data_IF_704055481753
#
_entry.id   IF_704055481753
#
_cell.length_a   1.000
_cell.length_b   1.000
_cell.length_c   1.000
_cell.angle_alpha   90.00
_cell.angle_beta   90.00
_cell.angle_gamma   90.00
#
_symmetry.space_group_name_H-M   'P 1'
#
loop_
_entity.id
_entity.type
_entity.pdbx_description
1 polymer ?
#
# COMPACT_ATOMS: atom_id res chain seq x y z
N UNK A 1 52.84 -14.96 -54.36
CA UNK A 1 53.32 -14.03 -55.21
C UNK A 1 52.62 -12.49 -55.34
N UNK A 2 53.20 -11.58 -55.73
CA UNK A 2 53.31 -10.33 -56.04
C UNK A 2 52.13 -9.60 -54.88
N UNK A 3 52.11 -8.61 -53.40
CA UNK A 3 52.90 -7.49 -53.62
C UNK A 3 52.70 -6.39 -54.73
N UNK A 4 51.94 -5.33 -54.40
CA UNK A 4 52.25 -4.18 -54.56
C UNK A 4 51.20 -3.00 -53.82
N UNK A 5 51.11 -2.61 -52.19
CA UNK A 5 52.17 -1.47 -51.63
C UNK A 5 51.63 -0.22 -52.80
N UNK A 6 51.69 1.08 -51.91
CA UNK A 6 51.78 2.76 -52.15
C UNK A 6 50.66 3.45 -51.41
N UNK A 7 50.93 4.50 -50.58
CA UNK A 7 51.47 4.68 -49.68
C UNK A 7 51.23 6.08 -48.93
N UNK A 8 52.09 6.20 -47.95
CA UNK A 8 51.18 6.98 -46.85
C UNK A 8 51.70 8.50 -46.69
N UNK A 9 51.00 9.09 -46.12
CA UNK A 9 51.58 10.53 -45.41
C UNK A 9 50.84 10.86 -44.39
N UNK A 10 51.75 11.28 -43.12
CA UNK A 10 50.98 11.81 -41.90
C UNK A 10 51.50 13.61 -42.12
N UNK A 11 50.33 14.49 -41.20
CA UNK A 11 50.60 15.49 -40.32
C UNK A 11 49.56 15.63 -39.45
N UNK A 12 50.27 15.93 -38.61
CA UNK A 12 49.28 15.74 -37.23
C UNK A 12 48.27 17.58 -36.85
N UNK A 13 47.70 17.53 -35.33
CA UNK A 13 47.82 18.48 -34.85
C UNK A 13 47.50 18.07 -33.65
N UNK A 14 48.19 18.42 -32.31
CA UNK A 14 47.22 18.53 -31.21
C UNK A 14 47.11 19.93 -30.84
N UNK A 15 46.17 19.87 -30.18
CA UNK A 15 46.18 21.05 -28.95
C UNK A 15 44.76 21.26 -28.32
N UNK A 16 44.81 20.87 -27.15
CA UNK A 16 44.13 22.04 -26.00
C UNK A 16 42.65 21.86 -26.20
N UNK A 17 41.92 22.03 -24.55
CA UNK A 17 40.35 22.38 -24.21
C UNK A 17 40.34 23.96 -24.30
N UNK A 18 39.12 23.70 -24.71
CA UNK A 18 38.61 25.24 -23.85
C UNK A 18 36.76 24.83 -23.74
N UNK A 19 36.71 24.58 -22.77
CA UNK A 19 35.29 25.43 -21.84
C UNK A 19 34.19 26.00 -22.45
N UNK A 20 33.25 25.39 -22.84
CA UNK A 20 31.55 26.62 -22.71
C UNK A 20 30.61 26.10 -21.77
N UNK A 21 30.74 26.75 -20.76
CA UNK A 21 29.95 26.99 -19.87
C UNK A 21 28.65 28.29 -20.01
N UNK A 22 27.43 27.29 -20.59
CA UNK A 22 26.58 29.09 -20.58
C UNK A 22 25.03 27.71 -19.25
N UNK A 23 25.11 29.05 -18.49
CA UNK A 23 24.10 28.81 -17.95
C UNK A 23 22.76 28.87 -18.46
N UNK A 24 21.58 28.14 -18.18
CA UNK A 24 20.21 28.65 -18.10
C UNK A 24 19.94 28.20 -16.66
N UNK A 25 19.80 29.29 -16.62
CA UNK A 25 19.04 29.22 -14.72
C UNK A 25 17.62 29.71 -15.43
N UNK A 26 16.85 28.36 -14.70
CA UNK A 26 15.59 28.76 -14.29
C UNK A 26 14.91 27.39 -13.39
N UNK A 27 15.84 27.07 -12.40
CA UNK A 27 15.20 26.15 -11.56
C UNK A 27 14.76 27.42 -10.29
N UNK A 28 13.45 26.90 -10.77
CA UNK A 28 12.44 28.02 -9.56
C UNK A 28 12.44 27.29 -8.35
N UNK A 29 13.38 27.11 -7.45
CA UNK A 29 13.63 26.72 -6.22
C UNK A 29 12.02 27.12 -5.28
N UNK A 30 11.10 26.30 -5.66
CA UNK A 30 9.78 26.53 -4.97
C UNK A 30 10.09 25.84 -2.88
N UNK A 31 10.81 26.98 -2.72
CA UNK A 31 10.13 27.02 -1.19
C UNK A 31 9.16 27.00 -0.69
N UNK A 32 8.84 25.47 -0.53
CA UNK A 32 7.40 24.92 0.40
C UNK A 32 7.65 25.52 1.65
N UNK A 33 7.28 26.72 2.24
CA UNK A 33 7.69 27.51 3.58
C UNK A 33 6.74 28.61 3.54
N UNK A 34 5.30 28.06 2.67
CA UNK A 34 4.54 28.87 3.45
C UNK A 34 2.88 27.70 3.80
N UNK A 35 2.31 28.31 5.16
CA UNK A 35 0.74 27.40 4.91
C UNK A 35 -0.06 28.22 4.24
N UNK A 36 -0.67 27.22 3.46
CA UNK A 36 -1.65 27.41 2.87
C UNK A 36 -2.19 27.21 3.35
N UNK A 37 -3.66 28.32 3.95
CA UNK A 37 -4.96 27.86 4.74
C UNK A 37 -5.69 27.29 3.39
N UNK A 38 -6.55 26.10 3.83
CA UNK A 38 -7.44 25.38 3.82
C UNK A 38 -7.23 24.48 2.33
N UNK A 39 -6.25 23.76 2.31
CA UNK A 39 -6.47 22.77 0.92
C UNK A 39 -7.14 21.45 2.26
N UNK A 40 -8.14 20.82 1.98
CA UNK A 40 -8.12 19.69 2.64
C UNK A 40 -7.48 18.48 2.57
N UNK A 41 -7.65 18.09 3.59
CA UNK A 41 -6.37 16.84 3.89
C UNK A 41 -6.91 15.98 3.22
N UNK A 42 -5.91 14.79 2.13
CA UNK A 42 -6.29 14.30 1.24
C UNK A 42 -5.71 12.84 1.69
N UNK A 43 -5.94 11.44 1.20
CA UNK A 43 -5.55 10.28 1.42
C UNK A 43 -3.86 10.16 0.48
N UNK A 44 -2.86 10.35 1.83
CA UNK A 44 -2.04 10.33 1.02
C UNK A 44 -0.82 8.42 1.39
N UNK A 45 -0.51 7.85 0.44
CA UNK A 45 0.13 6.42 0.71
C UNK A 45 1.27 6.45 -0.32
N UNK A 46 2.39 5.87 0.10
CA UNK A 46 3.27 5.73 -0.73
C UNK A 46 3.80 3.98 -1.00
N UNK A 47 2.99 3.38 -1.00
CA UNK A 47 3.26 1.55 -0.83
C UNK A 47 3.84 1.33 -2.37
N UNK A 48 2.91 1.68 -3.55
CA UNK A 48 3.73 1.37 -4.70
C UNK A 48 5.00 2.60 -5.20
N UNK A 49 4.88 3.24 -4.79
CA UNK A 49 6.06 4.00 -4.85
C UNK A 49 7.38 3.45 -4.61
N UNK A 50 6.99 3.05 -3.27
CA UNK A 50 7.87 2.12 -2.53
C UNK A 50 8.35 1.13 -2.79
N UNK A 51 7.09 0.37 -3.14
CA UNK A 51 7.29 -1.09 -4.19
C UNK A 51 8.05 -0.97 -5.58
N UNK A 52 8.01 0.29 -6.43
CA UNK A 52 8.37 0.23 -7.36
C UNK A 52 10.02 0.60 -7.54
N UNK A 53 10.37 1.25 -6.58
CA UNK A 53 11.53 1.77 -6.22
C UNK A 53 12.47 0.29 -5.44
N UNK A 54 11.96 -0.44 -4.76
CA UNK A 54 12.57 -1.60 -4.43
C UNK A 54 12.61 -2.92 -5.69
N UNK A 55 11.89 -2.84 -6.55
CA UNK A 55 11.77 -3.88 -7.71
C UNK A 55 12.93 -3.08 -8.55
N UNK A 56 12.80 -1.75 -8.80
CA UNK A 56 14.13 -1.36 -9.91
C UNK A 56 15.70 -2.10 -9.07
N UNK A 57 15.42 -1.75 -8.03
CA UNK A 57 16.91 -2.05 -7.50
C UNK A 57 17.35 -3.32 -6.81
N UNK A 58 16.04 -4.13 -6.90
CA UNK A 58 16.36 -5.76 -6.68
C UNK A 58 15.97 -6.57 -7.82
N UNK A 59 16.72 -7.43 -7.74
CA UNK A 59 16.50 -8.51 -9.14
C UNK A 59 15.80 -9.99 -7.94
N UNK A 60 15.99 -9.80 -6.61
CA UNK A 60 15.46 -10.95 -5.88
C UNK A 60 13.87 -10.53 -5.95
N UNK A 61 13.74 -9.69 -5.97
CA UNK A 61 12.17 -8.48 -5.25
C UNK A 61 11.40 -9.01 -6.80
N UNK A 62 11.83 -8.85 -7.88
CA UNK A 62 11.55 -8.93 -9.10
C UNK A 62 11.13 -10.45 -9.33
N UNK A 63 11.67 -11.23 -9.14
CA UNK A 63 11.67 -12.84 -9.09
C UNK A 63 10.31 -13.17 -8.18
N UNK A 64 10.49 -12.63 -7.24
CA UNK A 64 9.31 -12.93 -6.20
C UNK A 64 8.28 -12.58 -6.57
N UNK A 65 8.18 -11.40 -7.08
CA UNK A 65 6.93 -10.91 -7.60
C UNK A 65 6.78 -11.48 -8.73
N UNK A 66 7.45 -11.86 -9.90
CA UNK A 66 6.95 -12.75 -10.68
C UNK A 66 6.57 -13.79 -10.36
N UNK A 67 6.77 -14.64 -9.35
CA UNK A 67 6.51 -15.80 -8.83
C UNK A 67 4.75 -15.57 -7.58
N UNK A 68 4.45 -14.61 -7.47
CA UNK A 68 3.24 -13.90 -6.75
C UNK A 68 2.55 -13.80 -8.10
N UNK A 69 2.76 -13.25 -8.58
CA UNK A 69 1.52 -13.03 -9.81
C UNK A 69 1.27 -14.31 -10.52
N UNK A 70 2.19 -15.33 -10.55
CA UNK A 70 2.10 -16.65 -11.12
C UNK A 70 1.27 -16.93 -10.21
N UNK A 71 1.45 -16.99 -9.03
CA UNK A 71 0.73 -18.23 -7.86
C UNK A 71 -0.40 -17.33 -7.34
N UNK A 72 -1.01 -16.13 -7.79
CA UNK A 72 -2.06 -15.51 -7.31
C UNK A 72 -3.39 -15.77 -9.05
N UNK A 73 -2.53 -16.22 -10.38
CA UNK A 73 -3.99 -16.27 -11.24
C UNK A 73 -3.76 -17.76 -11.01
N UNK A 74 -2.33 -18.78 -10.14
CA UNK A 74 -3.42 -20.36 -10.36
C UNK A 74 -4.50 -20.25 -9.02
N UNK A 75 -3.86 -19.86 -8.16
CA UNK A 75 -4.92 -19.65 -7.05
C UNK A 75 -6.59 -19.50 -7.78
N UNK A 76 -6.58 -18.29 -8.20
CA UNK A 76 -7.78 -18.09 -8.63
C UNK A 76 -8.35 -18.84 -9.90
N UNK A 77 -7.85 -19.36 -10.47
CA UNK A 77 -8.16 -20.36 -11.43
C UNK A 77 -8.84 -21.45 -10.55
N UNK A 78 -7.92 -22.38 -9.79
CA UNK A 78 -7.92 -23.13 -8.78
C UNK A 78 -9.73 -22.72 -7.85
N UNK A 79 -10.14 -21.77 -7.21
CA UNK A 79 -11.43 -21.45 -7.18
C UNK A 79 -12.26 -21.06 -7.71
N UNK A 80 -12.18 -20.97 -9.01
CA UNK A 80 -13.22 -21.01 -9.99
C UNK A 80 -13.39 -22.66 -11.05
N UNK A 81 -12.61 -23.48 -10.09
CA UNK A 81 -12.73 -25.04 -10.53
C UNK A 81 -13.08 -25.59 -9.09
N UNK A 82 -13.25 -25.16 -8.18
CA UNK A 82 -14.04 -25.73 -6.74
C UNK A 82 -12.83 -26.27 -6.29
N UNK A 83 -11.65 -26.07 -6.46
CA UNK A 83 -10.58 -27.16 -5.61
C UNK A 83 -9.67 -26.58 -4.84
N UNK A 84 -10.40 -25.77 -3.78
CA UNK A 84 -9.79 -25.01 -2.23
C UNK A 84 -11.12 -25.59 -1.28
N UNK A 85 -10.74 -26.00 -0.29
CA UNK A 85 -11.93 -26.42 1.04
C UNK A 85 -12.46 -25.19 2.44
N UNK A 86 -13.48 -25.81 2.44
CA UNK A 86 -14.58 -25.24 2.62
C UNK A 86 -15.19 -23.41 2.84
N UNK A 87 -14.39 -23.06 4.16
CA UNK A 87 -14.47 -21.60 4.40
C UNK A 87 -13.40 -20.88 4.13
N UNK A 88 -12.21 -20.88 3.93
CA UNK A 88 -11.21 -20.50 3.57
C UNK A 88 -10.57 -19.27 4.52
N UNK A 89 -11.18 -19.19 5.49
CA UNK A 89 -10.98 -18.51 6.96
C UNK A 89 -9.34 -18.54 7.47
N UNK A 90 -8.78 -17.35 7.40
CA UNK A 90 -7.56 -17.15 7.98
C UNK A 90 -7.30 -16.08 8.86
N UNK A 91 -6.98 -17.04 10.36
CA UNK A 91 -6.65 -15.59 11.03
C UNK A 91 -5.34 -15.18 11.31
N UNK A 92 -4.91 -14.06 11.21
CA UNK A 92 -3.89 -13.27 11.65
C UNK A 92 -3.74 -12.79 12.63
N UNK A 93 -2.42 -13.52 13.43
CA UNK A 93 -1.94 -12.74 14.47
C UNK A 93 -1.26 -11.57 14.25
N UNK A 94 -1.69 -10.28 14.91
CA UNK A 94 -0.89 -8.90 14.89
C UNK A 94 -0.25 -8.45 16.04
N UNK A 95 1.11 -8.08 15.95
CA UNK A 95 1.80 -6.95 16.77
C UNK A 95 1.56 -5.87 16.45
N UNK A 96 1.57 -4.80 17.27
CA UNK A 96 1.40 -3.70 17.14
C UNK A 96 2.70 -2.95 17.82
N UNK A 97 3.40 -2.21 16.78
CA UNK A 97 4.68 -1.32 18.05
C UNK A 97 4.49 -0.35 17.75
N UNK A 98 4.09 0.48 19.69
CA UNK A 98 3.71 2.02 18.78
C UNK A 98 4.93 2.71 19.42
N UNK A 99 5.42 4.03 18.37
CA UNK A 99 6.45 4.49 18.50
C UNK A 99 6.05 5.97 18.80
N UNK A 100 6.45 6.61 20.28
CA UNK A 100 5.80 7.45 20.25
C UNK A 100 6.53 8.74 21.67
N UNK A 101 6.18 9.96 21.04
CA UNK A 101 7.35 11.06 21.40
C UNK A 101 6.38 12.13 22.80
N UNK A 102 4.92 11.98 22.51
CA UNK A 102 3.95 12.67 23.62
C UNK A 102 2.71 11.58 24.02
N UNK A 103 2.37 12.07 25.23
CA UNK A 103 0.91 11.41 25.14
C UNK A 103 -0.19 11.15 24.61
N UNK A 104 -0.32 11.49 23.70
CA UNK A 104 -1.17 11.51 22.47
C UNK A 104 -0.75 10.84 21.17
N UNK A 105 0.42 10.59 21.23
CA UNK A 105 1.07 9.53 19.99
C UNK A 105 1.04 8.12 21.12
N UNK A 106 1.10 7.91 22.12
CA UNK A 106 1.13 6.77 23.06
C UNK A 106 -0.81 6.37 23.18
N UNK A 107 -0.67 5.81 22.16
CA UNK A 107 -2.43 5.38 21.93
C UNK A 107 -2.68 4.20 22.76
N UNK A 108 -3.82 4.87 23.28
CA UNK A 108 -4.40 3.63 24.49
C UNK A 108 -4.81 2.14 23.87
N UNK A 109 -4.97 1.20 24.45
CA UNK A 109 -4.79 -0.40 24.45
C UNK A 109 -6.38 -0.54 23.49
N UNK A 110 -7.17 0.53 24.12
CA UNK A 110 -8.82 0.59 23.56
C UNK A 110 -8.65 0.84 22.12
N UNK A 111 -7.94 1.85 21.91
CA UNK A 111 -7.46 2.63 20.29
C UNK A 111 -7.32 1.39 19.73
N UNK A 112 -6.28 0.56 20.12
CA UNK A 112 -5.84 -0.77 19.75
C UNK A 112 -6.37 -1.54 19.16
N UNK A 113 -7.39 -1.80 19.85
CA UNK A 113 -8.58 -2.92 20.18
C UNK A 113 -9.41 -2.69 19.01
N UNK A 114 -9.77 -1.28 18.85
CA UNK A 114 -11.35 -0.32 17.93
C UNK A 114 -10.22 -0.53 16.87
N UNK A 115 -9.32 -0.42 16.40
CA UNK A 115 -8.78 -0.52 14.68
C UNK A 115 -8.42 -2.10 14.70
N UNK A 116 -8.32 -3.11 15.50
CA UNK A 116 -8.37 -4.46 15.15
C UNK A 116 -10.33 -4.63 15.06
N UNK A 117 -10.89 -4.41 15.92
CA UNK A 117 -12.44 -4.31 15.28
C UNK A 117 -13.08 -4.04 13.88
N UNK A 118 -12.07 -2.93 13.68
CA UNK A 118 -12.71 -2.15 12.39
C UNK A 118 -12.22 -3.27 11.47
N UNK A 119 -10.62 -3.49 11.04
CA UNK A 119 -10.19 -4.62 10.55
C UNK A 119 -10.95 -5.62 10.27
N UNK A 120 -11.37 -6.03 11.16
CA UNK A 120 -12.08 -7.59 11.23
C UNK A 120 -13.55 -6.91 10.72
N UNK A 121 -14.41 -6.07 10.97
CA UNK A 121 -15.59 -5.56 10.38
C UNK A 121 -15.65 -5.31 8.74
N UNK A 122 -14.64 -4.85 8.20
CA UNK A 122 -14.44 -4.78 6.72
C UNK A 122 -14.12 -5.53 6.09
N UNK A 123 -13.34 -6.57 6.46
CA UNK A 123 -12.38 -8.00 6.26
C UNK A 123 -13.72 -8.73 6.43
N UNK A 124 -14.80 -8.68 7.06
CA UNK A 124 -15.97 -9.78 7.47
C UNK A 124 -16.72 -9.29 6.11
N UNK A 125 -16.65 -7.76 5.56
CA UNK A 125 -18.40 -7.21 5.17
C UNK A 125 -19.08 -6.74 5.76
N UNK A 126 -18.91 -6.76 7.30
CA UNK A 126 -20.16 -6.38 8.29
C UNK A 126 -20.03 -4.98 9.06
N UNK A 127 -18.55 -4.48 8.48
CA UNK A 127 -18.76 -3.09 8.62
C UNK A 127 -20.61 -2.30 8.51
N UNK A 128 -21.05 -1.37 9.22
CA UNK A 128 -22.24 -0.85 9.60
C UNK A 128 -22.31 -0.17 8.18
N UNK A 129 -21.32 0.28 7.50
CA UNK A 129 -21.73 1.50 6.02
C UNK A 129 -21.95 0.72 4.91
N UNK A 130 -21.69 -0.86 4.81
CA UNK A 130 -22.17 -1.92 3.67
C UNK A 130 -23.37 -1.80 2.97
N UNK A 131 -24.19 -0.88 4.00
CA UNK A 131 -25.06 -0.74 3.33
C UNK A 131 -25.35 0.18 2.39
N UNK A 132 -24.56 1.23 1.85
CA UNK A 132 -24.38 2.19 1.51
C UNK A 132 -23.67 1.78 -0.15
N UNK A 133 -23.32 0.62 -0.22
CA UNK A 133 -23.11 -0.20 -1.66
C UNK A 133 -23.70 0.19 -2.45
N UNK A 134 -23.67 1.33 -3.76
CA UNK A 134 -24.35 1.26 -4.65
C UNK A 134 -25.06 0.10 -5.58
N UNK A 135 -26.04 -0.03 -6.06
CA UNK A 135 -26.83 -1.41 -6.66
C UNK A 135 -25.93 -1.99 -7.35
N UNK A 136 -25.02 -1.15 -8.70
CA UNK A 136 -24.23 -1.60 -9.53
C UNK A 136 -23.59 -2.61 -9.06
N UNK A 137 -22.99 -2.18 -8.15
CA UNK A 137 -21.21 -2.93 -7.59
C UNK A 137 -22.15 -3.57 -6.22
N UNK A 138 -23.56 -4.10 -5.75
CA UNK A 138 -23.78 -4.90 -4.94
C UNK A 138 -23.36 -6.73 -5.59
N UNK A 139 -23.45 -7.00 -6.80
CA UNK A 139 -22.82 -8.31 -7.59
C UNK A 139 -21.48 -8.57 -7.00
N UNK A 140 -20.70 -7.36 -7.21
CA UNK A 140 -19.15 -8.00 -7.25
C UNK A 140 -18.75 -7.47 -5.88
N UNK A 141 -19.33 -7.02 -4.49
CA UNK A 141 -19.04 -7.17 -3.42
C UNK A 141 -18.19 -8.62 -2.46
N UNK A 142 -17.19 -8.29 -2.47
CA UNK A 142 -16.73 -9.35 -1.82
C UNK A 142 -17.32 -10.35 -0.78
N UNK A 143 -18.00 -9.60 0.06
CA UNK A 143 -18.61 -9.90 1.44
C UNK A 143 -17.38 -10.52 2.12
N UNK A 144 -17.57 -11.71 3.05
CA UNK A 144 -16.68 -11.77 3.86
C UNK A 144 -15.48 -12.47 3.18
N UNK A 145 -14.42 -11.79 3.06
CA UNK A 145 -13.00 -12.06 2.45
C UNK A 145 -12.22 -13.05 3.46
N UNK A 146 -12.66 -13.63 4.66
CA UNK A 146 -12.09 -14.84 5.11
C UNK A 146 -11.07 -14.66 5.79
N UNK A 147 -10.80 -13.27 6.15
CA UNK A 147 -9.44 -13.41 7.19
C UNK A 147 -9.86 -12.33 8.06
N UNK A 148 -8.90 -12.73 9.29
CA UNK A 148 -9.63 -12.35 11.08
C UNK A 148 -8.44 -11.75 11.03
N UNK A 149 -8.49 -10.77 12.15
CA UNK A 149 -6.96 -9.93 12.92
C UNK A 149 -7.04 -10.50 14.22
N UNK A 150 -6.19 -11.20 14.94
CA UNK A 150 -5.41 -10.95 16.64
C UNK A 150 -4.76 -10.63 17.15
N UNK A 151 -4.98 -9.41 17.70
CA UNK A 151 -3.78 -8.79 18.52
C UNK A 151 -3.17 -9.80 19.42
N UNK A 152 -2.06 -10.06 18.66
CA UNK A 152 -0.98 -11.36 20.00
C UNK A 152 -0.53 -10.09 20.74
N UNK A 153 0.54 -9.39 20.15
CA UNK A 153 1.04 -8.14 21.41
C UNK A 153 1.02 -6.82 21.12
N UNK A 154 1.28 -5.84 21.81
CA UNK A 154 1.60 -4.74 22.06
C UNK A 154 2.63 -4.32 22.50
N UNK A 155 3.99 -3.63 21.49
CA UNK A 155 5.09 -3.20 21.92
C UNK A 155 5.29 -1.65 21.64
N UNK A 156 5.82 -0.95 22.87
CA UNK A 156 5.69 0.32 22.93
C UNK A 156 7.08 1.15 23.19
N UNK A 157 7.55 2.14 22.63
CA UNK A 157 8.59 2.49 22.74
C UNK A 157 8.89 4.45 22.91
N UNK A 158 9.06 5.08 23.42
CA UNK A 158 9.42 6.40 23.34
C UNK A 158 10.40 6.77 22.36
N UNK A 159 10.49 7.90 22.45
CA UNK A 159 11.23 8.39 21.20
C UNK A 159 11.18 9.53 20.96
N UNK A 160 12.41 10.60 20.82
CA UNK A 160 12.35 11.93 20.41
C UNK A 160 11.83 12.61 18.97
N UNK A 161 12.32 11.62 17.81
CA UNK A 161 11.21 11.67 16.35
C UNK A 161 10.29 12.36 16.57
N UNK A 162 10.50 13.86 15.78
CA UNK A 162 9.03 14.95 15.93
C UNK A 162 8.41 13.97 14.49
N UNK A 163 9.05 12.95 13.33
CA UNK A 163 8.52 13.13 12.55
C UNK A 163 9.34 12.40 11.88
N UNK A 164 8.51 11.11 11.20
CA UNK A 164 9.03 9.86 10.35
C UNK A 164 8.73 10.37 8.85
N UNK A 165 9.75 9.15 7.98
CA UNK A 165 9.71 9.02 6.53
C UNK A 165 9.55 7.92 6.15
N UNK A 166 9.10 7.45 4.53
CA UNK A 166 8.54 6.08 4.38
C UNK A 166 9.77 5.02 3.84
N UNK A 167 11.27 5.49 4.57
CA UNK A 167 12.40 5.18 4.35
C UNK A 167 12.94 4.08 5.47
N UNK A 168 11.71 3.10 6.13
CA UNK A 168 11.45 2.08 7.12
C UNK A 168 12.24 1.84 8.57
N UNK A 169 13.17 3.69 8.66
CA UNK A 169 13.79 3.78 9.68
C UNK A 169 12.60 3.82 11.28
N UNK A 170 11.58 3.93 11.33
CA UNK A 170 10.65 3.00 12.27
C UNK A 170 10.36 1.74 12.72
N UNK A 171 11.43 0.91 11.50
CA UNK A 171 10.92 -0.65 11.99
C UNK A 171 12.56 -1.35 11.90
N UNK A 172 13.70 -0.26 12.44
CA UNK A 172 14.95 -0.64 12.80
C UNK A 172 14.95 -0.18 14.22
N UNK A 173 15.35 -0.77 15.43
CA UNK A 173 15.85 -0.65 16.52
C UNK A 173 17.01 0.56 16.69
N UNK A 174 18.41 0.10 15.49
CA UNK A 174 19.39 0.68 15.43
C UNK A 174 18.74 1.96 14.84
N UNK A 175 17.88 2.44 14.69
CA UNK A 175 17.99 3.81 14.07
C UNK A 175 17.05 4.75 15.12
N UNK A 176 16.45 3.93 15.96
CA UNK A 176 15.43 4.26 17.32
C UNK A 176 13.94 3.73 17.20
N UNK A 177 13.64 3.40 15.96
CA UNK A 177 12.54 2.60 15.70
C UNK A 177 12.49 1.06 16.60
N UNK A 178 11.48 0.19 15.94
CA UNK A 178 11.23 -1.10 16.77
C UNK A 178 11.55 -2.27 15.83
N UNK A 179 12.04 -3.38 15.44
CA UNK A 179 12.37 -4.38 14.69
C UNK A 179 10.99 -5.36 14.91
N UNK A 180 10.66 -5.44 13.95
CA UNK A 180 9.65 -6.73 13.47
C UNK A 180 9.75 -7.67 14.51
N UNK A 181 8.58 -8.33 15.11
CA UNK A 181 8.54 -9.25 15.83
C UNK A 181 8.02 -10.47 14.90
N UNK A 182 9.12 -11.66 14.55
CA UNK A 182 9.13 -12.46 13.46
C UNK A 182 8.27 -12.24 11.95
N UNK A 183 8.58 -11.44 11.37
CA UNK A 183 7.61 -11.08 10.39
C UNK A 183 7.01 -12.00 9.05
N UNK A 184 7.20 -13.26 9.20
CA UNK A 184 7.18 -14.47 8.63
C UNK A 184 5.36 -14.92 9.66
N UNK A 185 5.51 -14.62 10.49
CA UNK A 185 4.26 -14.94 11.49
C UNK A 185 3.65 -14.40 12.35
N UNK A 186 3.95 -13.28 12.27
CA UNK A 186 3.22 -11.78 12.99
C UNK A 186 2.99 -10.82 11.91
N UNK A 187 1.35 -10.16 11.25
CA UNK A 187 1.52 -8.94 10.66
C UNK A 187 1.59 -7.91 11.28
N UNK A 188 3.16 -7.14 11.15
CA UNK A 188 3.63 -6.07 12.05
C UNK A 188 2.94 -5.30 11.57
N UNK A 189 2.77 -4.04 12.62
CA UNK A 189 1.67 -2.44 12.77
C UNK A 189 2.42 -1.88 13.08
N UNK A 190 2.97 -0.98 12.50
CA UNK A 190 3.89 0.27 13.44
C UNK A 190 2.96 1.48 13.77
N UNK A 191 2.68 2.03 14.72
CA UNK A 191 2.28 3.04 14.91
C UNK A 191 3.15 4.41 15.10
N UNK A 192 3.49 5.30 14.47
CA UNK A 192 4.28 6.54 14.61
C UNK A 192 3.26 7.86 14.61
N UNK A 193 4.30 8.71 15.21
CA UNK A 193 3.32 10.06 15.65
C UNK A 193 3.19 11.43 14.54
N UNK A 194 3.94 11.36 13.74
CA UNK A 194 3.78 12.26 12.54
C UNK A 194 4.55 11.68 11.02
N UNK A 195 3.81 11.28 10.12
CA UNK A 195 4.29 10.98 8.78
C UNK A 195 4.70 12.54 7.93
N UNK A 196 4.36 13.53 7.90
CA UNK A 196 3.54 14.75 6.88
C UNK A 196 2.48 14.46 6.16
N UNK A 197 2.56 14.26 4.90
CA UNK A 197 1.56 14.13 3.94
C UNK A 197 0.72 12.83 4.01
N UNK A 198 1.80 11.55 4.27
CA UNK A 198 1.57 10.48 4.16
C UNK A 198 0.81 9.76 5.26
N UNK A 199 -0.21 9.45 5.32
CA UNK A 199 -0.81 8.82 6.53
C UNK A 199 -0.68 7.73 6.87
N UNK A 200 -0.27 6.66 6.24
CA UNK A 200 -0.15 5.51 6.01
C UNK A 200 0.84 4.98 4.87
N UNK A 201 1.64 3.41 4.88
CA UNK A 201 2.02 2.64 4.16
C UNK A 201 2.19 1.52 4.57
N UNK A 202 2.12 0.47 3.36
CA UNK A 202 2.77 -1.40 3.77
C UNK A 202 3.71 -1.25 2.38
N UNK A 203 4.31 -2.80 3.38
CA UNK A 203 5.21 -3.56 1.87
C UNK A 203 4.25 -4.31 1.22
N UNK A 204 4.53 -4.75 0.10
CA UNK A 204 3.57 -5.85 -0.64
C UNK A 204 4.47 -7.11 -0.48
N UNK A 205 3.90 -8.08 -0.82
CA UNK A 205 4.05 -9.75 -0.47
C UNK A 205 5.25 -10.08 -0.78
N UNK A 206 5.73 -9.39 -2.50
CA UNK A 206 7.28 -9.83 -2.44
C UNK A 206 8.04 -9.48 -1.31
N UNK A 207 7.88 -8.57 -0.76
CA UNK A 207 8.69 -8.63 0.91
C UNK A 207 8.42 -9.33 1.88
N UNK A 208 7.49 -10.56 1.99
CA UNK A 208 7.01 -11.18 2.95
C UNK A 208 8.38 -12.01 3.60
N UNK A 209 8.17 -11.53 5.05
CA UNK A 209 9.10 -12.32 6.09
C UNK A 209 10.36 -11.36 6.06
N UNK A 210 10.37 -10.15 4.78
CA UNK A 210 11.69 -9.66 5.31
C UNK A 210 11.41 -8.70 6.53
N UNK A 211 12.79 -8.42 6.97
CA UNK A 211 12.81 -7.70 8.41
C UNK A 211 12.09 -6.29 8.59
N UNK A 212 11.83 -6.04 7.38
CA UNK A 212 10.88 -4.45 7.03
C UNK A 212 9.16 -4.97 7.09
N UNK A 213 8.60 -6.06 6.67
CA UNK A 213 7.79 -6.17 6.26
C UNK A 213 6.26 -6.10 7.14
N UNK A 214 5.16 -5.30 7.01
CA UNK A 214 4.30 -4.80 7.32
C UNK A 214 3.55 -3.64 6.85
N UNK A 215 3.11 -2.96 7.93
CA UNK A 215 2.15 -1.79 7.91
C UNK A 215 2.81 -0.61 8.69
N UNK A 216 2.69 0.27 8.35
CA UNK A 216 2.89 1.63 9.28
C UNK A 216 1.73 2.89 8.72
N UNK A 217 1.30 3.24 10.13
CA UNK A 217 0.05 3.57 10.12
C UNK A 217 0.66 5.17 11.12
N UNK A 218 0.35 6.76 10.53
CA UNK A 218 0.67 7.63 11.47
C UNK A 218 -0.55 7.89 12.58
N UNK A 219 -0.25 7.68 14.11
CA UNK A 219 -0.87 7.96 14.99
C UNK A 219 -2.55 8.38 14.68
N UNK A 220 -2.21 9.85 14.35
CA UNK A 220 -3.71 10.50 13.91
C UNK A 220 -4.32 9.73 13.44
N UNK A 221 -4.22 8.47 12.27
CA UNK A 221 -5.80 8.25 11.54
C UNK A 221 -5.41 6.55 12.22
N UNK A 222 -4.96 6.17 13.17
CA UNK A 222 -5.07 4.51 13.73
C UNK A 222 -6.60 4.48 14.65
N UNK A 223 -7.21 3.95 14.16
CA UNK A 223 -8.82 3.15 15.02
C UNK A 223 -9.54 4.71 15.28
N UNK A 224 -10.44 4.86 16.24
CA UNK A 224 -11.38 5.80 16.21
C UNK A 224 -11.50 7.07 17.01
N UNK A 225 -11.24 6.46 18.11
CA UNK A 225 -11.51 7.47 19.30
C UNK A 225 -10.26 8.44 19.43
N UNK A 226 -10.06 9.51 19.37
CA UNK A 226 -9.29 10.60 19.04
C UNK A 226 -8.69 10.65 17.82
N UNK A 227 -8.97 9.78 16.75
CA UNK A 227 -8.26 9.80 15.64
C UNK A 227 -9.00 11.13 14.70
N UNK A 228 -7.93 11.88 13.99
CA UNK A 228 -8.35 13.06 13.30
C UNK A 228 -9.15 12.60 11.92
N UNK A 229 -10.24 13.74 11.81
CA UNK A 229 -11.22 13.59 10.70
C UNK A 229 -10.53 14.12 9.40
N UNK A 230 -10.73 13.97 8.39
CA UNK A 230 -11.65 12.97 8.04
C UNK A 230 -11.19 11.30 7.83
N UNK A 231 -9.94 11.18 8.36
CA UNK A 231 -9.30 9.31 8.68
C UNK A 231 -9.42 8.92 9.79
N UNK A 232 -10.81 9.11 10.21
CA UNK A 232 -10.90 8.72 11.79
C UNK A 232 -11.75 7.57 12.14
N UNK A 233 -11.97 6.43 11.12
CA UNK A 233 -13.10 5.64 11.16
C UNK A 233 -12.05 4.15 11.06
N UNK A 234 -10.91 4.72 10.72
CA UNK A 234 -9.76 3.19 11.30
C UNK A 234 -9.38 2.92 9.66
N UNK A 235 -10.05 3.60 8.21
CA UNK A 235 -9.89 2.70 6.96
C UNK A 235 -8.66 3.00 6.56
N UNK A 236 -7.68 4.02 7.28
CA UNK A 236 -6.09 4.10 6.70
C UNK A 236 -5.63 2.76 6.98
N UNK A 237 -5.66 2.06 7.83
CA UNK A 237 -5.39 0.52 8.27
C UNK A 237 -6.05 -0.24 7.28
N UNK A 238 -7.00 -0.25 6.87
CA UNK A 238 -8.05 -0.98 6.47
C UNK A 238 -7.14 -1.14 4.84
N UNK A 239 -7.23 0.22 4.33
CA UNK A 239 -6.20 0.14 2.88
C UNK A 239 -4.60 -0.37 3.19
N UNK A 240 -4.07 -0.18 3.86
CA UNK A 240 -2.54 -0.52 4.02
C UNK A 240 -2.47 -1.81 4.43
N UNK A 241 -3.55 -2.49 5.07
CA UNK A 241 -3.25 -3.59 5.16
C UNK A 241 -4.08 -4.49 3.93
N UNK A 242 -4.83 -4.08 2.94
CA UNK A 242 -5.25 -4.07 1.50
C UNK A 242 -3.62 -4.54 0.75
N UNK A 243 -2.91 -3.36 0.87
CA UNK A 243 -1.65 -3.67 -0.21
C UNK A 243 -0.62 -4.73 0.82
N UNK A 244 -0.93 -4.86 1.76
CA UNK A 244 -0.32 -5.52 2.46
C UNK A 244 -0.52 -7.38 1.99
N UNK A 245 -1.98 -7.40 1.81
CA UNK A 245 -2.53 -8.78 1.12
C UNK A 245 -2.47 -8.29 -0.40
N UNK A 246 -1.56 -7.75 -1.09
CA UNK A 246 -1.36 -7.86 -2.63
C UNK A 246 -2.52 -6.84 -3.37
N UNK A 247 -3.20 -5.95 -2.86
CA UNK A 247 -3.92 -5.52 -3.37
C UNK A 247 -3.32 -4.27 -3.98
N UNK A 248 -3.45 -3.73 -5.43
CA UNK A 248 -3.25 -2.14 -5.54
C UNK A 248 -4.20 -1.20 -5.21
N UNK A 249 -3.56 0.28 -5.60
CA UNK A 249 -4.45 0.98 -5.43
C UNK A 249 -5.76 0.32 -6.70
N UNK A 250 -7.07 1.19 -6.78
CA UNK A 250 -8.01 0.62 -8.15
C UNK A 250 -7.75 1.55 -9.34
N UNK A 251 -7.31 2.28 -9.39
CA UNK A 251 -6.88 3.09 -10.37
C UNK A 251 -5.52 2.33 -11.05
N UNK A 252 -4.97 2.01 -10.69
CA UNK A 252 -3.63 1.14 -11.17
C UNK A 252 -2.61 2.17 -10.87
N UNK A 253 -2.33 3.14 -10.39
CA UNK A 253 -1.52 4.33 -9.84
C UNK A 253 -0.82 4.83 -11.58
N UNK A 254 -1.89 4.72 -13.12
CA UNK A 254 -1.81 5.59 -13.62
C UNK A 254 -3.07 6.06 -14.58
N UNK A 255 -3.44 6.16 -15.52
CA UNK A 255 -4.64 7.13 -16.26
C UNK A 255 -4.82 5.66 -16.83
N UNK A 256 -5.76 5.50 -16.37
CA UNK A 256 -6.58 4.42 -16.88
C UNK A 256 -5.53 3.10 -16.35
N UNK A 257 -4.93 3.02 -15.73
CA UNK A 257 -4.18 1.82 -15.35
C UNK A 257 -5.27 0.23 -14.98
N UNK A 258 -4.09 -0.16 -14.60
CA UNK A 258 -5.17 -1.74 -13.75
C UNK A 258 -4.28 -2.22 -12.70
N UNK A 259 -5.71 -2.68 -11.56
CA UNK A 259 -5.23 -2.97 -10.27
C UNK A 259 -4.80 -4.49 -10.40
N UNK A 260 -5.23 -5.53 -11.23
CA UNK A 260 -4.79 -6.66 -11.76
C UNK A 260 -6.16 -7.62 -11.10
N UNK A 261 -7.57 -6.50 -10.78
CA UNK A 261 -8.76 -7.15 -10.40
C UNK A 261 -9.55 -7.43 -11.49
N UNK A 262 -10.08 -7.92 -12.31
CA UNK A 262 -11.38 -8.05 -13.26
C UNK A 262 -12.65 -7.21 -12.85
N UNK A 263 -13.07 -7.09 -11.89
CA UNK A 263 -14.24 -6.58 -11.39
C UNK A 263 -14.38 -5.33 -10.36
N UNK A 264 -13.27 -4.75 -10.48
CA UNK A 264 -13.13 -3.30 -10.19
C UNK A 264 -13.11 -2.69 -11.81
N UNK A 265 -13.47 -2.06 -11.71
CA UNK A 265 -13.83 -0.93 -13.44
C UNK A 265 -12.69 -0.02 -12.74
N UNK A 266 -12.15 -0.02 -14.40
CA UNK A 266 -10.97 0.94 -14.66
C UNK A 266 -11.20 2.39 -14.13
N UNK A 267 -10.05 2.80 -14.21
CA UNK A 267 -10.26 4.67 -13.32
C UNK A 267 -9.63 5.60 -14.29
N UNK A 268 -9.54 6.58 -14.24
CA UNK A 268 -8.40 7.56 -14.97
C UNK A 268 -7.72 7.85 -13.94
N UNK A 269 -7.72 7.71 -12.25
CA UNK A 269 -7.20 8.01 -10.98
C UNK A 269 -7.90 7.96 -9.91
N UNK A 270 -7.09 8.45 -8.96
CA UNK A 270 -7.35 7.99 -7.44
C UNK A 270 -8.43 9.86 -6.88
N UNK A 271 -9.61 9.15 -6.28
CA UNK A 271 -11.02 9.49 -5.94
C UNK A 271 -10.44 10.11 -4.51
N UNK A 272 -11.07 11.61 -4.13
CA UNK A 272 -10.68 11.94 -2.61
C UNK A 272 -12.22 12.45 -2.04
N UNK A 273 -12.15 12.67 -1.03
CA UNK A 273 -12.86 13.49 -0.61
C UNK A 273 -14.58 12.25 -0.52
N UNK A 274 -15.54 12.86 -0.56
CA UNK A 274 -16.61 12.12 -0.87
C UNK A 274 -17.27 11.87 -2.16
N UNK A 275 -17.09 11.56 -2.81
CA UNK A 275 -17.47 11.44 -4.23
C UNK A 275 -19.12 11.23 -4.23
N UNK A 276 -20.19 11.94 -4.90
CA UNK A 276 -21.39 11.00 -5.31
C UNK A 276 -21.54 10.38 -6.52
N UNK A 277 -22.07 9.46 -6.26
CA UNK A 277 -22.57 7.81 -6.80
C UNK A 277 -24.02 8.77 -7.56
N UNK A 278 -24.07 7.92 -9.19
CA UNK A 278 -22.37 7.52 -10.24
C UNK A 278 -21.50 8.57 -10.20
N UNK A 279 -20.13 7.88 -10.53
CA UNK A 279 -19.25 9.03 -11.06
C UNK A 279 -18.63 8.36 -12.08
N UNK A 280 -18.80 8.62 -13.37
CA UNK A 280 -18.30 8.23 -14.43
C UNK A 280 -16.97 8.74 -14.65
N UNK A 281 -16.24 7.63 -15.57
CA UNK A 281 -14.87 7.47 -16.24
C UNK A 281 -15.29 7.35 -17.55
N UNK A 282 -14.28 7.56 -18.15
CA UNK A 282 -13.68 7.12 -19.54
C UNK A 282 -12.70 6.36 -19.70
N UNK A 283 -12.60 5.30 -19.89
CA UNK A 283 -11.07 4.10 -20.20
C UNK A 283 -11.18 3.42 -21.53
N UNK A 284 -9.98 4.13 -22.69
CA UNK A 284 -10.40 3.02 -23.75
C UNK A 284 -12.13 3.01 -24.57
N UNK A 285 -12.77 4.20 -24.80
CA UNK A 285 -13.80 4.54 -25.30
C UNK A 285 -14.87 3.94 -24.47
N UNK A 286 -14.71 2.98 -23.28
CA UNK A 286 -15.62 2.88 -22.52
C UNK A 286 -16.13 3.88 -21.53
N UNK A 287 -17.61 3.84 -21.41
CA UNK A 287 -17.87 5.10 -19.97
C UNK A 287 -19.29 3.96 -19.16
N UNK A 288 -18.13 4.19 -17.81
CA UNK A 288 -18.28 3.54 -16.51
C UNK A 288 -18.65 4.08 -15.19
N UNK A 289 -19.25 3.69 -14.02
CA UNK A 289 -19.06 4.53 -12.64
C UNK A 289 -18.14 3.74 -12.44
N UNK A 290 -17.17 4.47 -11.79
CA UNK A 290 -16.07 4.07 -11.08
C UNK A 290 -16.40 3.57 -9.41
N UNK A 291 -15.55 3.12 -8.81
CA UNK A 291 -15.61 2.41 -7.70
C UNK A 291 -15.34 2.86 -6.13
N UNK A 292 -15.37 4.36 -6.16
CA UNK A 292 -14.55 5.30 -5.55
C UNK A 292 -14.82 4.93 -4.72
N UNK A 293 -15.68 3.80 -3.72
CA UNK A 293 -16.13 3.47 -2.27
C UNK A 293 -15.33 2.24 -1.76
N UNK A 294 -14.40 1.76 -3.03
CA UNK A 294 -13.83 0.72 -2.49
C UNK A 294 -12.19 1.07 -1.36
N UNK A 295 -12.15 0.46 -0.71
CA UNK A 295 -11.01 0.45 0.55
C UNK A 295 -9.37 0.80 0.03
N UNK A 296 -9.84 0.25 -1.66
CA UNK A 296 -8.47 0.55 -2.17
C UNK A 296 -8.06 2.02 -3.07
N UNK A 297 -9.42 2.76 -3.08
CA UNK A 297 -9.24 4.49 -3.54
C UNK A 297 -8.57 5.19 -2.31
N UNK A 298 -8.51 6.42 -2.28
CA UNK A 298 -8.29 7.42 -1.34
C UNK A 298 -9.32 8.63 -1.03
N UNK A 299 -10.36 8.15 -1.26
CA UNK A 299 -11.71 8.52 -0.67
C UNK A 299 -11.80 8.74 1.06
N UNK A 300 -12.15 9.91 1.73
CA UNK A 300 -12.39 9.83 2.81
C UNK A 300 -12.59 8.15 3.46
N UNK A 301 -12.59 8.20 4.85
CA UNK A 301 -12.68 7.12 5.53
C UNK A 301 -14.31 7.00 5.39
N UNK A 302 -15.27 7.75 6.08
CA UNK A 302 -16.87 7.50 5.11
C UNK A 302 -17.12 7.15 4.02
N UNK A 303 -16.54 7.45 3.18
CA UNK A 303 -16.86 7.15 1.88
C UNK A 303 -16.39 6.28 0.94
N UNK A 304 -15.36 4.93 1.90
CA UNK A 304 -14.92 4.20 1.42
C UNK A 304 -15.66 2.86 2.42
N UNK A 305 -16.36 1.65 1.93
CA UNK A 305 -17.07 0.87 2.61
C UNK A 305 -17.03 -0.89 1.96
N UNK A 306 -16.34 -1.31 0.92
CA UNK A 306 -16.15 -2.73 0.13
C UNK A 306 -14.54 -3.03 -0.06
N UNK A 307 -14.62 -3.79 -0.47
CA UNK A 307 -13.74 -4.77 -1.12
C UNK A 307 -14.17 -5.69 -2.25
N UNK A 308 -13.99 -6.16 -3.43
CA UNK A 308 -14.57 -6.63 -4.34
C UNK A 308 -14.13 -7.87 -3.91
N UNK A 309 -14.99 -9.20 -4.93
CA UNK A 309 -14.71 -10.45 -5.08
C UNK A 309 -13.10 -10.80 -5.98
N UNK A 310 -12.96 -10.60 -6.61
CA UNK A 310 -11.57 -10.47 -7.09
C UNK A 310 -10.72 -9.97 -6.25
N UNK A 311 -10.98 -9.00 -5.70
CA UNK A 311 -9.76 -8.59 -4.64
C UNK A 311 -9.81 -9.54 -3.69
N UNK A 312 -11.03 -9.74 -3.09
CA UNK A 312 -10.35 -11.16 -1.84
C UNK A 312 -9.95 -12.24 -2.46
N UNK A 313 -9.94 -12.79 -3.88
CA UNK A 313 -9.06 -13.51 -3.98
C UNK A 313 -7.76 -13.53 -3.95
N UNK A 314 -7.21 -12.87 -4.72
CA UNK A 314 -6.36 -11.85 -4.36
C UNK A 314 -5.49 -11.96 -2.92
N UNK A 315 -6.10 -10.96 -2.00
CA UNK A 315 -5.45 -11.35 -0.52
C UNK A 315 -5.85 -12.84 0.18
N UNK A 316 -6.66 -13.52 -0.52
CA UNK A 316 -7.00 -15.34 -0.18
C UNK A 316 -5.49 -16.04 -0.59
N UNK A 317 -5.30 -15.69 -1.75
CA UNK A 317 -3.76 -16.26 -2.24
C UNK A 317 -2.54 -16.10 -1.82
N UNK A 318 -2.50 -14.49 -0.97
CA UNK A 318 -1.17 -14.53 -0.13
C UNK A 318 -1.48 -15.64 1.18
N UNK A 319 -2.46 -15.84 1.22
CA UNK A 319 -2.39 -16.46 2.83
C UNK A 319 -2.71 -17.65 2.93
N UNK A 320 -2.93 -18.00 1.54
CA UNK A 320 -2.87 -19.53 1.32
C UNK A 320 -1.67 -20.66 1.83
N UNK A 321 -2.08 -21.70 2.40
CA UNK A 321 -0.45 -22.68 2.49
C UNK A 321 0.35 -22.67 1.24
N UNK A 322 -0.02 -22.60 0.33
CA UNK A 322 1.19 -21.99 -0.81
C UNK A 322 1.24 -20.57 -1.40
N UNK A 323 1.02 -19.56 -0.58
CA UNK A 323 1.13 -18.31 -0.74
C UNK A 323 1.94 -17.80 0.07
N UNK A 324 2.31 -16.80 -0.57
CA UNK A 324 3.77 -15.72 -0.07
C UNK A 324 3.74 -15.81 1.83
N UNK A 325 2.87 -15.53 2.31
CA UNK A 325 2.58 -15.38 3.72
C UNK A 325 1.94 -16.41 4.24
N UNK A 326 1.81 -17.80 3.55
CA UNK A 326 1.56 -18.84 3.90
C UNK A 326 1.92 -19.12 6.31
N UNK A 327 2.93 -18.38 6.32
CA UNK A 327 3.60 -18.36 7.70
C UNK A 327 2.61 -18.11 8.59
N UNK A 328 1.92 -16.82 8.23
CA UNK A 328 0.80 -16.56 9.03
C UNK A 328 -0.50 -17.11 9.41
N UNK A 329 -0.86 -18.41 9.05
CA UNK A 329 -1.33 -18.83 9.32
C UNK A 329 -1.09 -20.45 10.70
N UNK A 330 -0.24 -20.41 10.74
CA UNK A 330 0.60 -21.34 11.95
C UNK A 330 0.43 -20.48 13.64
N UNK A 331 -0.15 -21.15 14.32
CA UNK A 331 -0.72 -21.40 15.81
C UNK A 331 0.07 -22.21 16.24
#
# INVERSE_FOLDING_TARGET
>A
MKKLLFGALVLGFMSACNSDNLSNQNENSQDLSAPVSGAALRRGCASEEIRQNALKNSSELRQRYSELESKTLKFENDLKLGKVLSDGSVEIPVVVNVLYRTSSENLSDSRIAEQIAVLNADYAGSNSDVSKIPTEFQGVKAGDVKVRFRLANTVRKSTTKTSWSTNDAMKKSSSGGIDATSPSNYLNIWVVGNMGQILGYATFPESAGLWNDGVVIAAPYFGKTGASSPFNLGRTATHEVGHYLNLRHIWGDANCGNDLVADTPTQTGANSGKPSYPLYNTCSGTQRSVMFMNYMDYVDDAAMFMFSAGQKSRMQSVVASSGARSGLRLY
#
